data_IF_011891687493
#
_entry.id   IF_011891687493
#
_cell.length_a   1.000
_cell.length_b   1.000
_cell.length_c   1.000
_cell.angle_alpha   90.00
_cell.angle_beta   90.00
_cell.angle_gamma   90.00
#
_symmetry.space_group_name_H-M   'P 1'
#
loop_
_entity.id
_entity.type
_entity.pdbx_description
1 polymer ?
#
# COMPACT_ATOMS: atom_id res chain seq x y z
N UNK A 1 25.16 -9.23 11.71
CA UNK A 1 25.14 -10.20 10.71
C UNK A 1 25.58 -10.15 9.19
N UNK A 2 25.83 -11.36 8.53
CA UNK A 2 26.23 -11.70 7.43
C UNK A 2 25.28 -10.69 6.78
N UNK A 3 26.17 -10.14 5.04
CA UNK A 3 25.33 -9.73 4.21
C UNK A 3 24.04 -10.39 3.61
N UNK A 4 24.66 -11.68 2.99
CA UNK A 4 23.43 -12.71 2.39
C UNK A 4 22.36 -12.57 3.20
N UNK A 5 22.48 -12.49 4.79
CA UNK A 5 21.33 -12.82 5.77
C UNK A 5 20.37 -11.53 5.51
N UNK A 6 20.82 -10.55 5.38
CA UNK A 6 20.46 -9.11 5.40
C UNK A 6 19.22 -9.27 4.02
N UNK A 7 20.28 -9.55 2.73
CA UNK A 7 19.81 -9.61 1.35
C UNK A 7 18.54 -10.47 1.38
N UNK A 8 18.56 -12.16 1.91
CA UNK A 8 17.27 -13.20 2.24
C UNK A 8 16.16 -12.57 3.21
N UNK A 9 16.68 -12.19 4.10
CA UNK A 9 15.43 -11.24 5.43
C UNK A 9 14.81 -10.29 4.21
N UNK A 10 15.25 -9.56 3.90
CA UNK A 10 15.11 -8.29 3.04
C UNK A 10 13.99 -8.83 1.71
N UNK A 11 14.65 -9.64 1.46
CA UNK A 11 13.57 -10.58 0.05
C UNK A 11 11.92 -10.35 0.09
N UNK A 12 11.62 -10.54 1.25
CA UNK A 12 10.11 -10.87 2.41
C UNK A 12 9.12 -9.47 1.60
N UNK A 13 9.68 -8.27 1.38
CA UNK A 13 9.30 -7.14 0.82
C UNK A 13 8.96 -7.01 -0.32
N UNK A 14 9.61 -7.80 -1.31
CA UNK A 14 9.28 -8.45 -2.54
C UNK A 14 7.99 -8.46 -3.09
N UNK A 15 8.07 -9.91 -1.72
CA UNK A 15 6.74 -11.02 -1.72
C UNK A 15 5.46 -9.87 -1.30
N UNK A 16 5.77 -9.19 -0.39
CA UNK A 16 4.80 -8.15 0.39
C UNK A 16 4.00 -6.67 -0.86
N UNK A 17 5.46 -6.44 -1.35
CA UNK A 17 4.90 -5.50 -2.50
C UNK A 17 4.03 -5.59 -3.42
N UNK A 18 4.95 -6.62 -4.25
CA UNK A 18 4.28 -7.72 -5.55
C UNK A 18 3.12 -8.18 -5.14
N UNK A 19 2.45 -8.39 -4.56
CA UNK A 19 1.43 -9.42 -3.72
C UNK A 19 0.11 -7.96 -3.64
N UNK A 20 0.36 -7.53 -2.47
CA UNK A 20 -0.15 -6.45 -2.65
C UNK A 20 -0.95 -5.26 -3.30
N UNK A 21 0.13 -4.62 -4.05
CA UNK A 21 -0.14 -3.86 -4.90
C UNK A 21 -0.51 -4.81 -6.33
N UNK A 22 -0.62 -5.64 -6.23
CA UNK A 22 -1.23 -6.43 -7.91
C UNK A 22 -2.75 -6.24 -7.20
N UNK A 23 -2.81 -7.17 -6.34
CA UNK A 23 -4.37 -7.27 -6.00
C UNK A 23 -5.02 -5.89 -5.76
N UNK A 24 -4.79 -4.59 -4.94
CA UNK A 24 -5.32 -3.55 -4.60
C UNK A 24 -5.17 -2.97 -6.32
N UNK A 25 -4.64 -2.99 -6.41
CA UNK A 25 -4.26 -2.22 -8.10
C UNK A 25 -5.48 -2.70 -9.30
N UNK A 26 -5.64 -4.24 -9.81
CA UNK A 26 -6.31 -4.68 -10.64
C UNK A 26 -7.33 -5.64 -10.36
N UNK A 27 -7.27 -6.34 -9.01
CA UNK A 27 -8.38 -7.30 -8.67
C UNK A 27 -9.87 -6.51 -8.87
N UNK A 28 -10.32 -5.59 -8.54
CA UNK A 28 -11.31 -4.68 -9.22
C UNK A 28 -11.68 -4.76 -10.41
N UNK A 29 -10.73 -4.09 -11.01
CA UNK A 29 -10.95 -4.34 -12.27
C UNK A 29 -11.06 -5.63 -13.47
N UNK A 30 -10.37 -7.03 -12.93
CA UNK A 30 -10.37 -8.25 -13.62
C UNK A 30 -12.00 -8.56 -12.83
N UNK A 31 -12.11 -8.31 -11.82
CA UNK A 31 -13.69 -9.30 -11.22
C UNK A 31 -15.12 -7.97 -12.34
N UNK A 32 -14.71 -6.99 -12.29
CA UNK A 32 -15.54 -5.86 -12.68
C UNK A 32 -15.52 -6.02 -14.61
N UNK A 33 -14.33 -6.04 -14.65
CA UNK A 33 -14.24 -6.23 -16.36
C UNK A 33 -14.50 -7.53 -17.23
N UNK A 34 -13.41 -8.16 -16.55
CA UNK A 34 -12.78 -9.18 -17.39
C UNK A 34 -14.35 -10.43 -16.73
N UNK A 35 -14.42 -10.76 -15.38
CA UNK A 35 -15.19 -11.42 -14.75
C UNK A 35 -17.28 -11.32 -14.90
N UNK A 36 -16.81 -9.75 -15.26
CA UNK A 36 -18.42 -9.61 -15.19
C UNK A 36 -19.71 -9.12 -14.15
N UNK A 37 -18.57 -9.15 -12.59
CA UNK A 37 -19.28 -8.92 -11.53
C UNK A 37 -19.54 -7.11 -11.70
N UNK A 38 -20.80 -6.86 -11.43
CA UNK A 38 -21.09 -5.98 -10.91
C UNK A 38 -20.36 -5.37 -10.26
N UNK A 39 -20.20 -3.57 -10.49
CA UNK A 39 -19.56 -3.16 -9.91
C UNK A 39 -20.43 -2.27 -8.28
N UNK A 40 -21.16 -2.61 -8.19
CA UNK A 40 -22.24 -2.31 -6.96
C UNK A 40 -21.82 -3.46 -5.63
N UNK A 41 -21.68 -5.37 -6.58
CA UNK A 41 -21.25 -6.26 -5.81
C UNK A 41 -19.79 -6.20 -5.37
N UNK A 42 -18.84 -5.30 -5.89
CA UNK A 42 -17.06 -5.09 -5.95
C UNK A 42 -17.19 -4.40 -4.82
N UNK A 43 -17.98 -2.98 -5.07
CA UNK A 43 -18.20 -1.87 -3.88
C UNK A 43 -18.85 -2.59 -2.68
N UNK A 44 -19.48 -3.54 -2.45
CA UNK A 44 -19.89 -4.22 -1.28
C UNK A 44 -18.77 -5.13 -0.48
N UNK A 45 -18.16 -5.83 -1.52
CA UNK A 45 -17.22 -6.86 -0.83
C UNK A 45 -16.19 -5.88 -0.77
N UNK A 46 -15.93 -4.48 -0.99
CA UNK A 46 -14.86 -3.62 -0.55
C UNK A 46 -15.37 -3.14 0.49
N UNK A 47 -16.45 -2.99 1.10
CA UNK A 47 -16.95 -2.67 2.91
C UNK A 47 -16.83 -3.89 3.39
N UNK A 48 -17.08 -5.24 3.24
CA UNK A 48 -16.73 -6.38 3.79
C UNK A 48 -15.65 -6.24 4.38
N UNK A 49 -14.44 -6.52 3.04
CA UNK A 49 -13.10 -6.22 3.34
C UNK A 49 -12.78 -5.39 4.65
N UNK A 50 -13.20 -4.10 4.32
CA UNK A 50 -12.67 -2.99 5.09
C UNK A 50 -12.94 -3.42 6.96
N UNK A 51 -14.16 -4.14 7.19
CA UNK A 51 -14.89 -4.45 8.44
C UNK A 51 -13.91 -5.53 8.33
N UNK A 52 -13.53 -6.60 7.51
CA UNK A 52 -12.58 -7.62 7.84
C UNK A 52 -11.08 -7.53 8.10
N UNK A 53 -10.52 -6.58 7.53
CA UNK A 53 -9.34 -6.02 8.13
C UNK A 53 -9.03 -5.09 9.89
N UNK A 54 -10.40 -4.46 9.71
CA UNK A 54 -10.14 -4.12 11.59
C UNK A 54 -10.24 -5.17 12.76
N UNK A 55 -10.67 -6.48 12.21
CA UNK A 55 -10.33 -7.48 13.22
C UNK A 55 -9.47 -8.57 12.85
N UNK A 56 -9.14 -8.76 11.54
CA UNK A 56 -8.33 -9.50 10.94
C UNK A 56 -6.48 -9.10 11.44
N UNK A 57 -6.09 -8.12 11.93
CA UNK A 57 -5.22 -7.57 12.61
C UNK A 57 -4.83 -7.90 13.75
N UNK A 58 -5.54 -7.54 14.82
CA UNK A 58 -5.89 -7.86 15.87
C UNK A 58 -5.93 -9.29 16.50
N UNK A 59 -6.41 -10.51 15.65
CA UNK A 59 -6.37 -11.71 15.28
C UNK A 59 -5.01 -12.23 15.22
N UNK A 60 -4.42 -11.91 14.00
CA UNK A 60 -3.21 -12.31 13.82
C UNK A 60 -1.89 -11.95 14.89
N UNK A 61 -1.81 -11.06 15.54
CA UNK A 61 -1.38 -10.69 16.01
C UNK A 61 -1.20 -11.58 17.44
N UNK A 62 -2.44 -11.76 17.82
CA UNK A 62 -2.93 -12.22 19.17
C UNK A 62 -2.27 -13.69 18.94
N UNK A 63 -2.90 -14.38 17.83
CA UNK A 63 -2.47 -15.64 17.20
C UNK A 63 -1.10 -15.89 17.60
N UNK A 64 -0.25 -15.02 16.98
CA UNK A 64 1.41 -15.08 16.56
C UNK A 64 2.09 -14.91 18.23
N UNK A 65 1.26 -14.08 18.82
CA UNK A 65 1.99 -13.79 20.52
C UNK A 65 1.89 -14.73 21.53
N UNK A 66 0.66 -15.52 21.11
CA UNK A 66 0.96 -16.61 21.97
C UNK A 66 1.19 -18.16 21.91
N UNK A 67 2.21 -17.84 20.18
CA UNK A 67 2.44 -18.97 20.22
C UNK A 67 3.95 -19.37 20.46
N UNK A 68 4.15 -20.28 20.72
CA UNK A 68 5.47 -21.08 21.13
C UNK A 68 6.14 -22.89 21.07
N UNK A 69 7.33 -21.88 20.22
CA UNK A 69 7.76 -23.09 19.26
C UNK A 69 9.31 -23.52 19.81
N UNK A 70 9.33 -24.64 19.32
CA UNK A 70 11.53 -24.72 18.87
C UNK A 70 11.98 -23.61 18.00
N UNK A 71 11.18 -23.33 17.34
CA UNK A 71 11.78 -22.36 16.31
C UNK A 71 11.47 -21.18 16.21
N UNK A 72 10.78 -20.54 17.73
CA UNK A 72 10.50 -19.33 18.18
C UNK A 72 8.68 -19.44 17.69
N UNK A 73 8.51 -17.96 17.89
CA UNK A 73 7.47 -17.51 18.22
C UNK A 73 6.57 -17.07 16.48
N UNK A 74 7.47 -16.73 16.21
CA UNK A 74 6.99 -15.76 14.81
C UNK A 74 7.21 -16.59 13.15
N UNK A 75 8.37 -17.36 13.10
CA UNK A 75 8.63 -18.13 12.28
C UNK A 75 8.36 -19.14 11.88
N UNK A 76 7.30 -19.94 12.63
CA UNK A 76 6.76 -20.86 12.46
C UNK A 76 5.31 -20.56 11.79
N UNK A 77 5.07 -18.99 11.52
CA UNK A 77 3.93 -18.46 10.97
C UNK A 77 3.87 -18.08 9.52
N UNK A 78 5.48 -17.37 9.67
CA UNK A 78 5.70 -17.22 8.41
C UNK A 78 6.36 -18.45 7.32
N UNK A 79 6.75 -19.72 8.00
CA UNK A 79 6.71 -20.77 7.14
C UNK A 79 5.06 -21.55 6.80
N UNK A 80 4.31 -21.41 7.59
CA UNK A 80 2.72 -21.69 7.12
C UNK A 80 2.35 -21.28 6.69
N UNK A 81 2.61 -19.83 6.11
CA UNK A 81 1.23 -19.16 5.44
C UNK A 81 2.20 -18.71 4.08
N UNK A 82 3.71 -19.05 3.88
CA UNK A 82 3.98 -18.57 2.65
C UNK A 82 3.57 -19.44 1.85
N UNK A 83 3.47 -20.57 1.25
CA UNK A 83 2.79 -21.04 0.32
C UNK A 83 1.06 -20.80 0.33
N UNK A 84 0.77 -21.09 0.96
CA UNK A 84 -1.04 -20.55 1.14
C UNK A 84 -0.82 -19.06 0.63
N UNK A 85 -0.41 -18.05 0.82
CA UNK A 85 -0.64 -16.12 0.45
C UNK A 85 -0.13 -16.48 -1.27
N UNK A 86 0.54 -17.21 -1.69
CA UNK A 86 0.51 -17.61 -3.30
C UNK A 86 -0.23 -18.19 -4.01
N UNK A 87 -0.59 -19.30 -2.82
CA UNK A 87 -1.67 -20.17 -3.73
C UNK A 87 -3.28 -19.03 -3.81
N UNK A 88 -3.85 -18.77 -2.64
CA UNK A 88 -4.22 -17.76 -2.33
C UNK A 88 -4.65 -16.54 -3.24
N UNK A 89 -3.47 -15.93 -3.69
CA UNK A 89 -2.93 -14.76 -4.55
C UNK A 89 -3.87 -15.47 -6.23
N UNK A 90 -2.61 -16.61 -6.49
CA UNK A 90 -3.14 -17.27 -7.48
C UNK A 90 -4.73 -17.46 -8.04
N UNK A 91 -5.54 -18.10 -6.77
CA UNK A 91 -6.92 -17.88 -7.01
C UNK A 91 -7.83 -16.94 -7.08
N UNK A 92 -7.18 -15.72 -6.78
CA UNK A 92 -7.64 -14.57 -6.72
C UNK A 92 -8.17 -14.32 -8.69
N UNK A 93 -6.85 -14.62 -9.22
CA UNK A 93 -6.66 -14.48 -10.85
C UNK A 93 -7.25 -14.97 -11.54
N UNK A 94 -7.26 -16.47 -10.68
CA UNK A 94 -7.84 -17.90 -11.94
C UNK A 94 -8.95 -18.30 -10.81
N UNK A 95 -10.36 -17.75 -10.93
CA UNK A 95 -11.53 -18.60 -10.57
C UNK A 95 -11.79 -19.42 -11.59
N UNK A 96 -12.73 -20.59 -10.83
CA UNK A 96 -13.43 -21.72 -11.73
C UNK A 96 -13.97 -20.84 -12.60
N UNK A 97 -13.91 -21.30 -13.95
CA UNK A 97 -14.45 -21.54 -15.24
C UNK A 97 -16.08 -21.51 -15.33
N UNK A 98 -16.63 -22.73 -14.05
CA UNK A 98 -17.82 -22.61 -13.61
C UNK A 98 -18.45 -21.62 -13.37
N UNK A 99 -18.20 -21.13 -12.41
CA UNK A 99 -18.27 -19.89 -11.59
C UNK A 99 -18.45 -18.75 -12.77
N UNK A 100 -17.59 -18.06 -13.14
CA UNK A 100 -17.45 -16.88 -14.12
C UNK A 100 -18.45 -17.40 -15.35
N UNK A 101 -18.64 -18.70 -15.97
CA UNK A 101 -20.08 -18.73 -16.14
C UNK A 101 -21.18 -18.23 -16.23
N UNK A 102 -21.52 -19.00 -14.75
CA UNK A 102 -23.23 -18.32 -14.56
C UNK A 102 -22.54 -17.05 -13.61
N UNK A 103 -21.51 -16.44 -13.37
CA UNK A 103 -21.78 -15.15 -12.75
C UNK A 103 -22.19 -14.82 -11.91
N UNK A 104 -22.66 -13.10 -11.72
CA UNK A 104 -23.73 -12.97 -10.32
C UNK A 104 -22.87 -13.67 -8.84
N UNK A 105 -24.02 -13.64 -7.85
CA UNK A 105 -24.14 -14.48 -6.94
C UNK A 105 -22.78 -15.71 -6.57
N UNK A 106 -22.93 -16.39 -6.79
CA UNK A 106 -21.84 -17.75 -6.59
C UNK A 106 -20.39 -17.17 -7.48
N UNK A 107 -19.95 -16.32 -8.36
CA UNK A 107 -18.64 -16.00 -8.45
C UNK A 107 -18.29 -14.61 -7.27
N UNK A 108 -19.50 -14.04 -6.77
CA UNK A 108 -19.82 -12.79 -6.11
C UNK A 108 -18.61 -13.95 -4.80
N UNK A 109 -19.56 -14.70 -4.13
CA UNK A 109 -19.34 -15.48 -3.06
C UNK A 109 -17.79 -16.03 -3.03
N UNK A 110 -17.61 -17.00 -4.33
CA UNK A 110 -15.91 -16.99 -4.20
C UNK A 110 -15.12 -16.46 -4.11
N UNK A 111 -15.32 -14.81 -4.49
CA UNK A 111 -14.20 -13.49 -4.45
C UNK A 111 -14.33 -13.01 -2.82
N UNK A 112 -15.69 -13.16 -2.59
CA UNK A 112 -15.29 -12.48 -1.04
C UNK A 112 -14.41 -13.53 -0.21
N UNK A 113 -14.23 -15.12 -0.36
CA UNK A 113 -13.95 -15.86 0.24
C UNK A 113 -12.55 -16.01 0.35
N UNK A 114 -12.39 -16.08 -1.02
CA UNK A 114 -10.78 -15.90 -1.46
C UNK A 114 -9.89 -14.81 -0.94
N UNK A 115 -10.67 -13.37 -1.43
CA UNK A 115 -10.21 -11.99 -0.42
C UNK A 115 -10.03 -12.03 0.71
N UNK A 116 -11.04 -12.74 1.85
CA UNK A 116 -10.05 -12.61 2.76
C UNK A 116 -9.22 -13.85 3.67
N UNK A 117 -9.33 -14.87 2.75
CA UNK A 117 -8.45 -15.30 2.89
C UNK A 117 -7.16 -15.42 2.48
N UNK A 118 -6.81 -14.54 1.24
CA UNK A 118 -5.64 -13.98 1.12
C UNK A 118 -4.97 -13.10 1.64
N UNK A 119 -6.14 -11.42 2.04
CA UNK A 119 -5.40 -10.62 3.07
C UNK A 119 -5.42 -11.85 4.37
N UNK A 120 -5.94 -12.68 5.22
CA UNK A 120 -5.90 -12.91 6.49
C UNK A 120 -3.94 -13.66 6.52
N UNK A 121 -3.68 -14.45 5.26
CA UNK A 121 -3.08 -15.59 5.07
C UNK A 121 -1.68 -14.22 4.99
N UNK A 122 -1.85 -13.80 3.89
CA UNK A 122 -1.05 -12.35 3.70
C UNK A 122 -0.81 -11.32 4.62
N UNK A 123 -1.66 -11.08 6.05
CA UNK A 123 -1.34 -10.19 7.38
C UNK A 123 -0.54 -11.00 8.20
N UNK A 124 -0.91 -12.05 8.57
CA UNK A 124 -0.24 -13.25 8.98
C UNK A 124 1.16 -13.36 8.72
N UNK A 125 1.79 -13.75 7.35
CA UNK A 125 2.80 -13.34 7.23
C UNK A 125 3.75 -12.09 6.78
N UNK A 126 3.39 -10.94 7.11
CA UNK A 126 3.35 -9.82 6.62
C UNK A 126 4.09 -9.64 8.03
N UNK A 127 3.07 -9.44 9.11
CA UNK A 127 2.79 -9.18 10.27
C UNK A 127 4.03 -9.92 11.02
N UNK A 128 3.90 -11.11 11.03
CA UNK A 128 5.16 -11.77 12.00
C UNK A 128 6.39 -11.34 10.92
N UNK A 129 6.92 -11.21 10.02
CA UNK A 129 8.12 -11.15 8.94
C UNK A 129 8.33 -9.38 9.16
N UNK A 130 7.65 -8.19 9.67
CA UNK A 130 8.05 -7.41 9.69
C UNK A 130 8.29 -6.76 11.05
N UNK A 131 7.50 -7.21 12.19
CA UNK A 131 8.05 -7.37 13.43
C UNK A 131 9.02 -8.21 13.59
N UNK A 132 10.09 -8.94 13.33
CA UNK A 132 11.37 -9.61 13.46
C UNK A 132 12.21 -8.59 13.14
N UNK A 133 12.34 -7.13 12.21
CA UNK A 133 13.23 -6.50 12.00
C UNK A 133 13.65 -5.81 12.64
N UNK A 134 12.84 -5.60 13.88
CA UNK A 134 13.27 -4.66 15.57
C UNK A 134 14.24 -5.41 16.46
N UNK A 135 13.66 -6.72 16.20
CA UNK A 135 14.23 -7.99 16.68
C UNK A 135 15.57 -8.66 16.62
N UNK A 136 15.91 -8.40 15.33
CA UNK A 136 17.08 -9.29 14.78
C UNK A 136 17.96 -8.02 14.43
N UNK A 137 18.01 -6.67 13.93
CA UNK A 137 18.63 -5.65 14.01
C UNK A 137 18.42 -4.52 15.15
N UNK A 138 19.23 -4.64 16.50
CA UNK A 138 19.12 -3.96 17.20
C UNK A 138 20.75 -2.80 17.08
N UNK A 139 21.13 -2.70 16.40
CA UNK A 139 22.11 -1.88 15.84
C UNK A 139 21.60 -0.99 14.95
N UNK A 140 22.17 0.48 14.86
CA UNK A 140 21.64 1.45 13.86
C UNK A 140 22.15 1.24 12.58
N UNK A 141 23.08 0.92 12.07
CA UNK A 141 24.16 0.44 11.36
C UNK A 141 23.05 -0.63 10.31
N UNK A 142 23.29 -1.51 11.02
CA UNK A 142 22.73 -2.67 10.67
C UNK A 142 21.42 -2.99 10.19
N UNK A 143 20.27 -1.79 10.63
CA UNK A 143 18.73 -1.51 10.80
C UNK A 143 18.69 -0.78 9.53
N UNK A 144 19.53 0.19 9.09
CA UNK A 144 19.60 1.05 8.02
C UNK A 144 20.50 0.37 7.03
N UNK A 145 21.15 -0.82 6.60
CA UNK A 145 21.76 -1.68 5.97
C UNK A 145 20.34 -2.54 5.02
N UNK A 146 19.37 -3.21 6.24
CA UNK A 146 18.82 -3.92 6.02
C UNK A 146 17.48 -3.28 5.63
N UNK A 147 16.73 -2.41 6.05
CA UNK A 147 16.12 -0.98 5.54
C UNK A 147 16.05 -0.70 4.05
N UNK A 148 17.43 -0.19 3.82
CA UNK A 148 17.99 -0.26 2.23
C UNK A 148 17.69 -1.12 1.27
N UNK A 149 18.01 -2.26 1.89
CA UNK A 149 17.66 -3.73 0.79
C UNK A 149 16.10 -3.67 0.82
N UNK A 150 15.40 -4.00 1.85
CA UNK A 150 13.99 -4.19 1.98
C UNK A 150 13.08 -3.04 1.05
N UNK A 151 14.05 -1.53 0.68
CA UNK A 151 13.21 -0.47 0.00
C UNK A 151 13.14 -0.96 -1.16
N UNK A 152 14.29 -1.68 -1.47
CA UNK A 152 14.93 -1.50 -3.31
C UNK A 152 14.31 -2.89 -3.48
N UNK A 153 13.81 -3.86 -3.05
CA UNK A 153 12.59 -4.95 -3.18
C UNK A 153 11.50 -4.46 -2.98
N UNK A 154 10.89 -3.51 -2.25
CA UNK A 154 9.53 -3.23 -2.26
C UNK A 154 9.18 -2.14 -3.66
N UNK A 155 10.04 -1.21 -4.09
CA UNK A 155 10.09 -0.78 -5.42
C UNK A 155 10.17 -1.83 -6.51
N UNK A 156 10.78 -3.37 -6.44
CA UNK A 156 10.49 -3.53 -7.20
C UNK A 156 9.21 -4.83 -7.40
N UNK A 157 8.89 -4.93 -6.28
CA UNK A 157 7.71 -5.53 -6.21
C UNK A 157 6.23 -4.92 -6.67
N UNK A 158 6.79 -3.40 -6.01
CA UNK A 158 5.70 -2.73 -6.43
C UNK A 158 5.10 -2.82 -7.87
N UNK A 159 6.40 -2.05 -8.89
CA UNK A 159 6.92 -2.42 -10.19
C UNK A 159 6.17 -3.41 -10.61
N UNK A 160 6.37 -4.42 -10.18
CA UNK A 160 6.21 -5.62 -10.76
C UNK A 160 4.53 -6.14 -10.60
N UNK A 161 4.07 -5.67 -9.71
CA UNK A 161 2.34 -5.81 -9.30
C UNK A 161 1.92 -4.99 -10.12
N UNK A 162 2.16 -3.97 -10.11
CA UNK A 162 1.34 -2.15 -10.54
C UNK A 162 1.65 -2.33 -12.32
N UNK A 163 2.64 -2.01 -12.46
CA UNK A 163 3.03 -1.92 -14.41
C UNK A 163 3.20 -3.21 -15.21
N UNK A 164 4.20 -4.48 -14.67
CA UNK A 164 4.34 -4.95 -15.67
C UNK A 164 3.82 -6.45 -15.49
N UNK A 165 2.54 -6.72 -14.76
CA UNK A 165 1.77 -7.65 -14.62
C UNK A 165 0.47 -7.72 -15.71
N UNK A 166 -0.25 -6.25 -15.87
CA UNK A 166 -0.95 -6.08 -17.29
C UNK A 166 -0.16 -6.60 -18.24
N UNK A 167 1.08 -5.76 -18.62
CA UNK A 167 2.03 -6.01 -19.66
C UNK A 167 2.18 -7.51 -19.86
N UNK A 168 2.48 -8.42 -19.15
CA UNK A 168 2.91 -10.06 -19.20
C UNK A 168 1.01 -10.19 -19.71
N UNK A 169 0.72 -10.20 -18.70
CA UNK A 169 -1.09 -10.53 -18.96
C UNK A 169 -1.67 -10.31 -19.95
N UNK A 170 -1.11 -9.89 -21.02
CA UNK A 170 -1.52 -9.52 -22.62
C UNK A 170 -2.99 -9.08 -23.10
N UNK A 171 -3.37 -9.08 -24.29
CA UNK A 171 -4.55 -8.62 -24.38
C UNK A 171 -5.89 -9.28 -23.56
N UNK A 172 -6.91 -8.21 -22.73
CA UNK A 172 -7.94 -8.86 -22.43
C UNK A 172 -7.73 -10.12 -20.98
N UNK A 173 -6.21 -9.93 -20.87
CA UNK A 173 -5.86 -10.55 -19.69
C UNK A 173 -5.89 -12.15 -20.37
N UNK A 174 -5.24 -12.38 -21.41
CA UNK A 174 -5.55 -13.68 -21.84
C UNK A 174 -4.38 -14.59 -21.18
N UNK A 175 -3.16 -14.06 -20.03
CA UNK A 175 -2.27 -14.60 -20.07
C UNK A 175 -1.91 -14.57 -18.64
N UNK A 176 -3.46 -14.30 -17.95
CA UNK A 176 -3.59 -14.10 -16.44
C UNK A 176 -2.82 -15.24 -15.52
N UNK A 177 -3.52 -16.57 -15.88
CA UNK A 177 -3.10 -17.77 -15.27
C UNK A 177 -1.31 -17.55 -15.37
N UNK A 178 -0.78 -18.01 -16.36
CA UNK A 178 0.38 -18.17 -16.17
C UNK A 178 1.14 -16.83 -15.63
N UNK A 179 1.03 -16.03 -15.93
CA UNK A 179 1.42 -14.74 -14.96
C UNK A 179 1.28 -14.71 -13.37
N UNK A 180 -0.13 -14.81 -12.96
CA UNK A 180 -0.82 -15.16 -11.27
C UNK A 180 0.34 -16.10 -10.85
N UNK A 181 0.44 -17.36 -11.63
CA UNK A 181 0.80 -18.78 -11.34
C UNK A 181 2.77 -17.90 -11.10
N UNK A 182 3.43 -17.57 -11.78
CA UNK A 182 4.72 -16.86 -11.53
C UNK A 182 4.77 -15.84 -10.52
N UNK A 183 3.66 -15.19 -10.42
CA UNK A 183 3.42 -13.86 -9.05
C UNK A 183 3.65 -14.84 -8.22
N UNK A 184 2.65 -15.70 -7.84
CA UNK A 184 2.30 -16.50 -6.78
C UNK A 184 3.50 -17.06 -6.28
N UNK A 185 4.46 -18.06 -7.33
CA UNK A 185 5.72 -18.48 -7.07
C UNK A 185 6.72 -17.39 -6.46
N UNK A 186 6.96 -16.09 -7.06
CA UNK A 186 7.95 -15.53 -6.37
C UNK A 186 7.47 -14.96 -5.01
N UNK A 187 5.85 -14.06 -4.74
CA UNK A 187 5.57 -14.04 -3.59
C UNK A 187 6.20 -15.07 -2.78
N UNK A 188 5.92 -16.09 -2.81
CA UNK A 188 5.78 -17.53 -1.66
C UNK A 188 7.22 -17.95 -1.34
N UNK A 189 7.58 -17.96 -2.45
CA UNK A 189 9.63 -17.89 -2.36
C UNK A 189 10.27 -16.82 -1.88
N UNK A 190 10.27 -15.38 -1.93
CA UNK A 190 10.29 -14.49 -1.08
C UNK A 190 9.95 -14.96 0.37
N UNK A 191 9.08 -14.72 0.90
CA UNK A 191 9.00 -15.45 2.12
C UNK A 191 9.61 -16.43 2.38
N UNK A 192 9.71 -17.82 1.94
CA UNK A 192 10.61 -18.75 2.73
C UNK A 192 11.61 -18.69 1.94
N UNK A 193 12.68 -17.40 1.56
CA UNK A 193 13.47 -17.08 1.22
C UNK A 193 13.82 -16.17 2.08
N UNK A 194 13.32 -15.57 2.96
CA UNK A 194 13.19 -14.67 3.87
C UNK A 194 13.66 -15.71 5.13
N UNK A 195 12.91 -16.69 5.60
CA UNK A 195 13.34 -17.45 6.07
C UNK A 195 14.74 -17.76 6.89
N UNK A 196 15.12 -18.12 5.42
CA UNK A 196 16.93 -17.95 5.84
C UNK A 196 18.02 -16.93 6.39
N UNK A 197 17.29 -15.90 6.45
CA UNK A 197 17.90 -14.70 6.52
C UNK A 197 17.25 -14.16 8.13
N UNK A 198 16.69 -15.20 8.62
CA UNK A 198 15.57 -14.51 9.99
C UNK A 198 16.86 -15.78 10.87
N UNK A 199 16.27 -15.08 12.29
CA UNK A 199 17.23 -15.46 13.68
C UNK A 199 16.49 -15.10 14.39
N UNK A 200 15.40 -15.90 14.64
CA UNK A 200 14.32 -14.86 15.98
C UNK A 200 15.53 -15.28 17.44
N UNK A 201 14.95 -13.78 18.18
CA UNK A 201 15.62 -14.30 19.53
C UNK A 201 14.82 -14.54 20.58
N UNK A 202 15.26 -15.68 21.48
CA UNK A 202 14.41 -16.24 22.42
C UNK A 202 14.14 -15.48 24.00
N UNK A 203 15.40 -14.41 24.10
CA UNK A 203 15.59 -13.17 25.59
C UNK A 203 14.44 -12.19 25.12
N UNK A 204 13.73 -11.99 24.12
CA UNK A 204 12.93 -10.83 23.75
C UNK A 204 11.45 -11.13 24.31
N UNK A 205 11.17 -12.15 25.06
CA UNK A 205 9.87 -12.69 25.21
C UNK A 205 9.20 -12.33 26.40
N UNK A 206 9.66 -11.36 27.24
CA UNK A 206 9.51 -10.71 28.61
C UNK A 206 8.36 -9.57 28.32
N UNK A 207 8.65 -8.55 27.59
CA UNK A 207 7.97 -7.65 27.78
C UNK A 207 6.62 -7.13 28.10
N UNK A 208 6.54 -6.41 28.50
CA UNK A 208 4.65 -6.39 29.18
C UNK A 208 4.17 -5.77 28.49
N UNK A 209 2.63 -6.65 27.75
CA UNK A 209 2.02 -5.88 27.02
C UNK A 209 1.19 -4.99 27.15
N UNK A 210 1.24 -3.87 26.56
CA UNK A 210 0.38 -3.01 26.03
C UNK A 210 -0.87 -3.55 25.57
N UNK A 211 -2.26 -3.07 26.03
CA UNK A 211 -3.72 -3.31 24.96
C UNK A 211 -3.71 -2.65 23.39
N UNK A 212 -3.97 -3.12 22.99
CA UNK A 212 -4.31 -2.15 21.46
C UNK A 212 -4.84 -1.46 21.61
N UNK A 213 -6.20 -1.07 22.34
CA UNK A 213 -7.19 -0.37 22.50
C UNK A 213 -6.42 0.73 23.78
N UNK A 214 -5.52 0.57 24.51
CA UNK A 214 -4.69 1.72 25.13
C UNK A 214 -3.37 2.14 24.58
N UNK A 215 -3.33 1.72 23.83
CA UNK A 215 -1.96 2.32 22.41
C UNK A 215 -2.85 2.88 22.11
N UNK A 216 -3.96 2.69 21.33
CA UNK A 216 -4.84 3.68 20.07
C UNK A 216 -5.16 5.06 21.07
N UNK A 217 -5.51 4.71 22.23
CA UNK A 217 -6.19 5.49 22.97
C UNK A 217 -4.80 6.87 23.14
N UNK A 218 -3.66 6.10 23.76
CA UNK A 218 -2.34 6.99 23.91
C UNK A 218 -2.12 7.59 22.49
N UNK A 219 -1.98 6.82 21.75
CA UNK A 219 -1.85 7.32 20.54
C UNK A 219 -2.64 9.12 20.07
N UNK A 220 -3.86 8.50 20.23
CA UNK A 220 -4.77 9.68 19.62
C UNK A 220 -5.04 10.80 20.16
N UNK A 221 -4.28 10.52 22.09
CA UNK A 221 -4.26 11.90 22.97
C UNK A 221 -3.49 12.64 21.92
N UNK A 222 -1.69 12.42 21.26
CA UNK A 222 -1.58 12.69 20.53
C UNK A 222 -1.15 14.00 19.54
N UNK A 223 -1.82 15.19 19.10
CA UNK A 223 -2.40 16.04 18.24
C UNK A 223 -1.39 15.83 17.05
N UNK A 224 0.01 16.13 17.63
CA UNK A 224 0.68 15.91 16.06
C UNK A 224 0.57 14.59 15.18
N UNK A 225 0.04 13.34 15.87
CA UNK A 225 -0.13 12.18 15.35
C UNK A 225 -1.69 12.01 14.98
N UNK A 226 -2.59 12.53 15.26
CA UNK A 226 -4.11 12.70 14.84
C UNK A 226 -4.23 13.40 13.58
N UNK A 227 -3.31 14.82 13.77
CA UNK A 227 -2.94 15.25 12.09
C UNK A 227 -2.53 14.79 10.97
N UNK A 228 -1.49 13.84 11.51
CA UNK A 228 -1.00 13.46 10.90
C UNK A 228 -1.63 12.19 9.76
N UNK A 229 -2.09 11.52 10.83
CA UNK A 229 -2.90 9.93 10.54
C UNK A 229 -4.40 10.49 9.66
N UNK A 230 -4.80 11.78 9.69
CA UNK A 230 -6.21 12.23 8.84
C UNK A 230 -5.21 12.56 7.39
N UNK A 231 -4.34 13.56 7.42
CA UNK A 231 -3.13 13.57 6.48
C UNK A 231 -2.70 12.32 5.17
N UNK A 232 -2.54 10.88 6.37
CA UNK A 232 -1.67 9.97 5.86
C UNK A 232 -3.02 9.35 5.06
N UNK A 233 -4.30 8.80 5.51
CA UNK A 233 -4.76 8.42 5.52
C UNK A 233 -5.42 9.08 4.00
N UNK A 234 -5.93 10.07 4.24
CA UNK A 234 -6.58 10.98 2.34
C UNK A 234 -5.37 10.38 1.77
N UNK A 235 -4.15 10.72 1.77
CA UNK A 235 -2.77 10.24 1.06
C UNK A 235 -3.34 8.75 0.63
N UNK A 236 -3.47 7.93 1.23
CA UNK A 236 -3.59 6.98 0.96
C UNK A 236 -4.92 6.25 0.37
N UNK A 237 -5.56 7.22 0.17
CA UNK A 237 -7.05 7.41 -0.26
C UNK A 237 -6.34 7.51 -1.89
N UNK A 238 -5.89 8.81 -1.85
CA UNK A 238 -5.05 9.05 -3.21
C UNK A 238 -4.58 8.38 -3.90
N UNK A 239 -3.72 8.00 -3.48
CA UNK A 239 -3.08 6.48 -4.05
C UNK A 239 -3.34 5.36 -4.20
N UNK A 240 -4.41 5.00 -3.50
CA UNK A 240 -5.02 3.67 -3.82
C UNK A 240 -6.32 3.62 -4.65
N UNK A 241 -6.82 5.09 -4.44
CA UNK A 241 -8.06 5.25 -5.80
C UNK A 241 -7.21 5.45 -7.31
N UNK A 242 -6.30 6.39 -7.33
CA UNK A 242 -5.92 6.05 -8.22
C UNK A 242 -5.02 4.93 -9.00
N UNK A 243 -4.50 4.11 -8.44
CA UNK A 243 -4.46 2.68 -8.63
C UNK A 243 -5.22 2.10 -9.40
N UNK A 244 -6.74 2.19 -8.28
CA UNK A 244 -7.21 1.11 -8.77
C UNK A 244 -8.26 1.58 -9.96
N UNK A 245 -8.02 2.87 -10.27
CA UNK A 245 -8.58 3.45 -11.51
C UNK A 245 -8.62 3.54 -12.90
N UNK A 246 -7.17 3.60 -12.72
CA UNK A 246 -6.17 3.62 -13.66
C UNK A 246 -6.68 2.65 -14.88
N UNK A 247 -6.73 1.46 -14.58
CA UNK A 247 -7.12 0.49 -15.32
C UNK A 247 -8.31 0.32 -16.40
N UNK A 248 -9.37 1.26 -15.81
CA UNK A 248 -10.83 1.53 -16.42
C UNK A 248 -10.55 2.50 -16.92
N UNK A 249 -9.82 3.54 -16.67
CA UNK A 249 -9.42 5.30 -17.45
C UNK A 249 -8.51 4.49 -18.56
N UNK A 250 -7.66 3.80 -18.70
CA UNK A 250 -6.81 3.76 -19.83
C UNK A 250 -7.22 2.71 -20.65
N UNK A 251 -8.05 1.33 -20.57
CA UNK A 251 -9.42 1.10 -21.55
C UNK A 251 -10.21 1.99 -22.10
N UNK A 252 -10.81 2.46 -21.45
CA UNK A 252 -12.60 3.37 -21.75
C UNK A 252 -12.10 4.50 -22.04
N UNK A 253 -11.53 5.38 -21.82
CA UNK A 253 -10.92 6.61 -21.91
C UNK A 253 -9.37 7.05 -23.10
N UNK A 254 -8.79 6.34 -22.76
CA UNK A 254 -7.69 6.36 -23.34
C UNK A 254 -7.61 5.27 -24.85
N UNK A 255 -8.38 4.32 -24.61
CA UNK A 255 -7.79 3.70 -25.63
C UNK A 255 -6.87 2.43 -25.67
N UNK A 256 -6.37 2.32 -24.28
CA UNK A 256 -5.19 1.58 -24.22
C UNK A 256 -5.70 0.36 -24.24
N UNK A 257 -4.83 -0.65 -24.94
CA UNK A 257 -4.72 -2.26 -24.49
C UNK A 257 -4.76 -2.33 -23.06
N UNK A 258 -4.47 -3.57 -22.93
CA UNK A 258 -4.05 -3.93 -21.08
C UNK A 258 -2.40 -4.03 -20.88
N UNK A 259 -1.72 -4.05 -22.27
CA UNK A 259 0.04 -4.01 -21.66
C UNK A 259 0.04 -2.45 -21.95
N UNK A 260 -0.60 -1.67 -22.62
CA UNK A 260 -0.12 -0.38 -22.64
C UNK A 260 -1.21 0.51 -21.37
N UNK A 261 -1.94 0.09 -20.69
CA UNK A 261 -2.35 0.22 -19.17
C UNK A 261 -0.91 0.15 -18.33
N UNK A 262 -0.20 -1.22 -18.31
CA UNK A 262 1.04 -1.03 -17.89
C UNK A 262 1.61 0.34 -18.40
N UNK A 263 2.15 0.43 -19.38
CA UNK A 263 3.21 1.15 -19.85
C UNK A 263 2.81 2.90 -19.07
N UNK A 264 1.48 3.29 -18.84
CA UNK A 264 1.01 4.28 -17.84
C UNK A 264 1.31 4.37 -16.52
N UNK A 265 1.01 3.03 -16.23
CA UNK A 265 1.26 2.94 -14.74
C UNK A 265 2.50 2.90 -14.34
N UNK A 266 3.70 2.19 -15.09
CA UNK A 266 4.76 2.26 -15.16
C UNK A 266 5.78 3.41 -15.74
N UNK A 267 5.29 4.57 -16.54
CA UNK A 267 5.63 5.50 -16.68
C UNK A 267 5.55 6.62 -15.53
N UNK A 268 4.54 6.96 -13.91
CA UNK A 268 4.55 7.22 -13.09
C UNK A 268 5.64 6.78 -12.32
N UNK A 269 5.81 5.67 -12.27
CA UNK A 269 6.71 5.24 -11.52
C UNK A 269 8.21 5.34 -11.88
N UNK A 270 8.71 5.51 -13.08
CA UNK A 270 9.84 5.59 -13.71
C UNK A 270 9.79 6.80 -13.55
N UNK A 271 9.28 8.12 -13.87
CA UNK A 271 8.96 9.27 -13.32
C UNK A 271 9.30 9.75 -11.62
N UNK A 272 8.75 9.30 -10.84
CA UNK A 272 8.77 8.89 -9.81
C UNK A 272 10.38 8.64 -8.49
N UNK A 273 10.81 8.05 -9.49
CA UNK A 273 12.58 8.05 -9.40
C UNK A 273 13.23 9.27 -9.63
N UNK A 274 12.85 10.52 -10.38
CA UNK A 274 13.55 11.32 -10.59
C UNK A 274 13.02 12.46 -10.04
N UNK A 275 11.39 12.59 -9.34
CA UNK A 275 10.78 13.26 -8.48
C UNK A 275 11.74 12.78 -6.96
N UNK A 276 11.86 11.99 -6.72
CA UNK A 276 12.63 11.44 -5.28
C UNK A 276 13.54 12.21 -5.05
N UNK A 277 14.69 12.78 -5.83
CA UNK A 277 15.64 13.58 -5.45
C UNK A 277 15.53 14.95 -5.51
N UNK A 278 14.54 15.20 -6.21
CA UNK A 278 13.86 16.70 -6.24
C UNK A 278 13.03 17.14 -5.33
N UNK A 279 12.31 16.27 -4.60
CA UNK A 279 11.53 16.11 -3.28
C UNK A 279 12.49 16.53 -1.55
N UNK A 280 13.40 15.45 -2.18
CA UNK A 280 14.30 15.28 -1.36
C UNK A 280 15.34 16.70 -0.39
N UNK A 281 15.50 16.70 -1.67
CA UNK A 281 16.17 18.45 -2.01
C UNK A 281 15.51 19.58 -1.20
N UNK A 282 14.40 19.55 -1.96
CA UNK A 282 13.39 20.41 -1.44
C UNK A 282 13.56 20.06 0.18
N UNK A 283 12.73 18.67 0.56
CA UNK A 283 12.41 18.84 2.06
C UNK A 283 13.43 18.80 3.12
N UNK A 284 14.78 19.26 2.83
CA UNK A 284 15.97 19.38 3.63
C UNK A 284 16.07 20.93 3.44
N UNK A 285 15.81 21.89 2.86
CA UNK A 285 15.73 23.23 2.63
C UNK A 285 14.30 23.59 3.33
N UNK A 286 13.50 23.26 3.16
CA UNK A 286 11.65 23.69 3.35
C UNK A 286 11.24 23.02 4.44
N UNK A 287 11.77 22.07 4.88
CA UNK A 287 11.25 21.62 5.93
C UNK A 287 10.10 20.43 5.54
N UNK A 288 10.27 18.89 5.76
CA UNK A 288 9.13 17.93 5.31
C UNK A 288 7.60 18.54 5.37
N UNK A 289 6.90 19.05 6.30
CA UNK A 289 5.68 19.81 6.42
C UNK A 289 5.59 20.17 5.31
N UNK A 290 6.10 21.43 5.36
CA UNK A 290 6.21 22.32 4.26
C UNK A 290 6.57 21.57 2.64
N UNK A 291 7.40 21.06 2.08
CA UNK A 291 7.28 19.97 1.20
C UNK A 291 6.18 19.01 0.91
N UNK A 292 5.54 18.54 2.03
CA UNK A 292 4.28 17.45 1.74
C UNK A 292 2.97 18.47 1.49
N UNK A 293 2.98 19.63 1.70
CA UNK A 293 1.84 20.89 1.79
C UNK A 293 2.20 21.29 -0.12
N UNK A 294 3.48 21.51 -0.94
CA UNK A 294 3.70 22.07 -1.84
C UNK A 294 3.28 20.65 -2.84
N UNK A 295 3.71 19.33 -2.48
CA UNK A 295 3.44 18.24 -2.68
C UNK A 295 1.96 17.91 -3.11
N UNK A 296 1.42 18.26 -2.27
CA UNK A 296 -0.09 18.05 -2.54
C UNK A 296 -0.79 19.17 -3.63
N UNK A 297 -0.44 20.52 -3.52
CA UNK A 297 -0.73 21.44 -4.88
C UNK A 297 -0.16 20.86 -5.98
N UNK A 298 1.41 20.42 -6.40
CA UNK A 298 1.79 20.10 -7.55
C UNK A 298 1.13 18.63 -8.13
N UNK A 299 0.87 17.96 -7.22
CA UNK A 299 -0.09 16.37 -7.53
C UNK A 299 -1.52 16.72 -7.86
N UNK A 300 -2.10 17.64 -7.11
CA UNK A 300 -3.35 18.11 -7.80
C UNK A 300 -3.32 18.68 -9.32
N UNK A 301 -2.24 19.58 -9.87
CA UNK A 301 -2.18 20.05 -10.77
C UNK A 301 -1.63 19.25 -11.86
N UNK A 302 -0.89 18.05 -11.52
CA UNK A 302 -0.46 16.81 -12.19
C UNK A 302 -1.35 15.88 -12.61
N UNK A 303 -2.93 15.89 -12.00
CA UNK A 303 -4.04 15.17 -12.48
C UNK A 303 -5.08 16.15 -13.32
N UNK A 304 -5.02 17.24 -13.46
CA UNK A 304 -5.62 18.26 -13.98
C UNK A 304 -5.53 17.36 -15.86
N UNK A 305 -4.33 17.10 -16.46
CA UNK A 305 -4.43 17.00 -17.60
C UNK A 305 -5.28 15.45 -17.73
N UNK A 306 -5.76 14.86 -16.88
CA UNK A 306 -6.32 13.51 -17.03
C UNK A 306 -7.84 13.87 -17.71
N UNK A 307 -8.46 14.60 -17.24
CA UNK A 307 -9.58 15.62 -17.45
C UNK A 307 -9.75 15.67 -19.19
N UNK A 308 -8.34 16.05 -19.59
CA UNK A 308 -8.40 16.37 -21.25
C UNK A 308 -7.69 15.21 -21.94
N UNK A 309 -6.74 14.22 -21.39
CA UNK A 309 -6.65 13.07 -22.74
C UNK A 309 -7.03 12.32 -23.02
N UNK A 310 -7.13 11.66 -23.96
CA UNK A 310 -7.69 11.04 -24.92
C UNK A 310 -7.44 9.74 -25.66
N UNK A 311 -5.68 9.75 -25.62
CA UNK A 311 -5.03 8.64 -26.35
C UNK A 311 -4.16 8.49 -25.48
N UNK A 312 -3.20 7.67 -25.64
CA UNK A 312 -2.24 6.86 -24.69
C UNK A 312 -1.20 8.22 -25.10
N UNK A 313 -0.89 8.69 -25.90
CA UNK A 313 0.15 9.59 -25.77
C UNK A 313 0.05 10.62 -24.64
N UNK A 314 -0.91 11.33 -24.76
CA UNK A 314 -1.42 11.87 -23.54
C UNK A 314 -1.46 11.60 -21.77
N UNK A 315 -1.90 10.23 -21.99
CA UNK A 315 -1.85 9.57 -20.86
C UNK A 315 -0.83 9.50 -20.34
N UNK A 316 0.37 9.03 -21.15
CA UNK A 316 1.40 8.55 -20.78
C UNK A 316 2.39 9.83 -20.09
N UNK A 317 2.44 11.18 -20.88
CA UNK A 317 2.83 12.30 -20.71
C UNK A 317 2.02 12.91 -19.51
N UNK A 318 0.65 12.51 -19.47
CA UNK A 318 0.12 13.09 -17.99
C UNK A 318 0.57 11.88 -16.84
N UNK A 319 0.96 10.91 -17.25
CA UNK A 319 1.22 9.62 -16.34
C UNK A 319 2.95 10.25 -15.46
N UNK A 320 3.78 10.60 -16.56
CA UNK A 320 4.99 10.95 -16.37
C UNK A 320 5.22 12.15 -15.66
N UNK A 321 4.08 13.50 -15.37
CA UNK A 321 3.87 14.59 -14.82
C UNK A 321 3.69 14.10 -13.60
N UNK A 322 2.41 13.63 -13.77
CA UNK A 322 2.10 12.91 -12.38
C UNK A 322 3.35 12.03 -11.41
N UNK A 323 4.38 11.52 -11.90
CA UNK A 323 4.95 10.65 -11.21
C UNK A 323 5.87 11.02 -10.64
N UNK A 324 6.50 12.72 -11.26
CA UNK A 324 7.17 13.59 -10.32
C UNK A 324 6.79 14.07 -9.27
N UNK A 325 5.46 14.01 -8.82
CA UNK A 325 4.79 14.37 -7.86
C UNK A 325 4.72 13.38 -6.80
N UNK A 326 4.22 12.33 -7.59
CA UNK A 326 4.00 10.97 -6.69
C UNK A 326 4.89 10.37 -5.46
N UNK A 327 6.44 10.71 -6.21
CA UNK A 327 7.50 10.89 -5.44
C UNK A 327 7.43 11.04 -3.92
N UNK A 328 7.16 12.78 -3.67
CA UNK A 328 6.71 13.28 -2.50
C UNK A 328 5.74 12.35 -2.18
N UNK A 329 4.59 12.36 -2.32
CA UNK A 329 3.69 10.95 -1.46
C UNK A 329 3.97 9.96 -0.72
N UNK A 330 5.18 9.36 -1.38
CA UNK A 330 5.53 8.32 -1.17
C UNK A 330 6.31 8.26 -0.11
N UNK A 331 7.66 9.42 0.19
CA UNK A 331 8.65 9.66 0.69
C UNK A 331 7.92 10.76 1.90
N UNK A 332 7.50 11.60 1.87
CA UNK A 332 7.28 12.42 2.90
C UNK A 332 6.63 12.09 4.83
N UNK A 333 5.49 10.86 4.37
CA UNK A 333 5.12 10.90 5.53
C UNK A 333 5.81 9.78 6.30
N UNK A 334 6.82 9.25 5.83
CA UNK A 334 7.83 8.39 6.71
C UNK A 334 8.84 9.67 7.42
N UNK A 335 8.82 10.63 6.88
CA UNK A 335 9.80 11.39 7.75
C UNK A 335 8.77 12.49 8.67
N UNK A 336 7.27 12.83 8.37
CA UNK A 336 6.31 13.54 9.62
C UNK A 336 6.18 12.14 10.56
N UNK A 337 6.01 10.94 10.42
CA UNK A 337 5.76 10.18 11.50
C UNK A 337 7.08 9.38 12.37
N UNK A 338 7.98 9.63 12.06
CA UNK A 338 9.12 9.59 12.48
C UNK A 338 9.50 11.08 13.48
N UNK A 339 9.66 12.36 12.79
CA UNK A 339 9.88 13.32 13.71
C UNK A 339 7.94 13.20 15.18
N UNK A 340 7.12 12.68 14.60
CA UNK A 340 6.27 12.17 15.62
C UNK A 340 6.62 11.34 16.85
N UNK A 341 7.42 10.23 16.34
CA UNK A 341 7.74 9.06 17.58
C UNK A 341 8.96 10.01 18.37
N UNK A 342 9.66 10.81 17.79
CA UNK A 342 10.94 11.89 18.30
C UNK A 342 10.12 12.68 19.22
N UNK A 343 8.76 13.09 18.98
CA UNK A 343 8.30 14.00 19.90
C UNK A 343 7.97 13.55 21.21
N UNK A 344 7.06 12.32 20.47
CA UNK A 344 6.35 11.42 21.56
C UNK A 344 7.96 10.67 22.93
N UNK A 345 8.81 10.28 22.06
CA UNK A 345 10.02 9.73 23.04
C UNK A 345 10.28 10.78 23.87
N UNK A 346 10.39 12.56 23.65
CA UNK A 346 10.86 13.34 24.75
C UNK A 346 9.90 13.56 25.68
N UNK A 347 8.39 13.21 25.32
CA UNK A 347 7.41 13.34 26.62
C UNK A 347 7.36 12.46 27.63
N UNK A 348 7.55 11.20 26.60
CA UNK A 348 7.23 10.26 27.83
C UNK A 348 8.46 9.06 28.17
N UNK A 349 9.87 9.34 27.88
CA UNK A 349 11.33 9.03 27.91
C UNK A 349 11.19 7.42 27.63
N UNK A 350 10.22 7.14 26.40
CA UNK A 350 9.91 5.60 26.12
C UNK A 350 10.23 5.73 24.44
N UNK A 351 10.68 4.92 23.94
CA UNK A 351 10.31 4.71 22.17
C UNK A 351 8.98 4.06 21.93
N UNK A 352 8.15 4.38 21.84
CA UNK A 352 7.01 4.02 21.08
C UNK A 352 6.91 3.57 19.96
N UNK A 353 7.89 3.66 19.12
CA UNK A 353 7.96 3.63 17.60
C UNK A 353 7.17 2.62 17.15
N UNK A 354 6.86 1.27 17.42
CA UNK A 354 6.04 0.35 16.99
C UNK A 354 4.37 0.92 17.11
N UNK A 355 4.12 1.33 18.21
CA UNK A 355 2.58 1.38 18.37
C UNK A 355 2.15 2.90 17.33
N UNK A 356 2.79 3.88 16.89
CA UNK A 356 2.50 4.93 16.02
C UNK A 356 2.44 4.21 14.92
N UNK A 357 3.14 3.45 14.09
CA UNK A 357 3.27 2.54 13.04
C UNK A 357 2.82 1.26 13.08
N UNK A 358 2.41 1.02 13.70
CA UNK A 358 0.94 -0.57 13.95
C UNK A 358 -0.28 0.71 13.77
N UNK A 359 -0.54 1.23 14.54
CA UNK A 359 -2.05 2.42 14.42
C UNK A 359 -1.79 3.20 13.03
N UNK A 360 -0.79 3.31 12.23
CA UNK A 360 -0.52 4.18 11.02
C UNK A 360 -1.15 3.02 9.98
N UNK A 361 -0.36 1.98 9.97
CA UNK A 361 -0.95 0.64 9.13
C UNK A 361 -2.42 -0.02 9.35
N UNK A 362 -2.79 0.43 11.03
CA UNK A 362 -4.62 0.01 10.73
C UNK A 362 -5.25 1.09 10.24
N UNK A 363 -5.20 2.38 10.61
CA UNK A 363 -5.84 3.09 9.59
C UNK A 363 -5.22 3.02 8.16
N UNK A 364 -4.24 3.23 7.62
CA UNK A 364 -4.41 3.22 6.33
C UNK A 364 -5.33 2.12 5.39
N UNK A 365 -5.40 1.34 6.04
CA UNK A 365 -6.70 0.26 5.98
C UNK A 365 -7.94 0.92 5.49
N UNK A 366 -8.56 1.96 6.17
CA UNK A 366 -9.72 2.58 5.70
C UNK A 366 -9.99 3.15 4.61
N UNK A 367 -8.58 3.65 3.94
CA UNK A 367 -8.88 4.15 2.56
C UNK A 367 -8.51 3.24 1.58
N UNK A 368 -8.39 2.29 1.83
CA UNK A 368 -8.57 1.02 0.71
C UNK A 368 -9.97 0.50 0.39
N UNK A 369 -10.70 0.62 1.82
CA UNK A 369 -11.95 0.34 1.60
C UNK A 369 -12.91 1.77 1.16
N UNK A 370 -12.97 2.70 1.18
CA UNK A 370 -13.09 4.21 0.88
C UNK A 370 -13.13 4.05 -0.45
N UNK A 371 -11.69 3.29 -1.23
CA UNK A 371 -11.22 3.36 -2.76
C UNK A 371 -12.51 2.81 -3.26
N UNK A 372 -12.09 1.29 -2.87
CA UNK A 372 -13.20 0.04 -3.50
C UNK A 372 -14.81 0.59 -3.27
N UNK A 373 -15.44 1.43 -2.28
CA UNK A 373 -16.44 2.10 -2.52
C UNK A 373 -16.65 3.06 -3.30
N UNK A 374 -15.59 4.22 -3.29
CA UNK A 374 -15.68 5.05 -4.02
C UNK A 374 -15.82 4.38 -5.27
N UNK A 375 -14.97 3.75 -5.87
CA UNK A 375 -15.09 3.42 -7.67
C UNK A 375 -16.25 2.43 -7.44
N UNK A 376 -16.76 1.35 -7.01
CA UNK A 376 -18.10 0.55 -6.94
C UNK A 376 -18.74 1.94 -7.32
N UNK A 377 -19.07 2.67 -6.09
CA UNK A 377 -20.35 3.72 -6.62
C UNK A 377 -20.67 4.44 -7.75
N UNK A 378 -19.70 5.13 -8.32
CA UNK A 378 -19.27 5.75 -9.26
C UNK A 378 -19.24 4.88 -10.62
N UNK A 379 -18.95 3.97 -10.53
CA UNK A 379 -19.19 3.13 -11.96
C UNK A 379 -20.54 2.52 -11.83
N UNK A 380 -21.34 1.92 -10.76
CA UNK A 380 -22.72 1.75 -10.80
C UNK A 380 -23.54 2.82 -10.79
N UNK A 381 -23.69 3.59 -10.27
CA UNK A 381 -24.58 4.93 -10.80
C UNK A 381 -24.19 5.90 -11.58
N UNK A 382 -23.15 5.69 -12.69
CA UNK A 382 -22.68 6.03 -13.97
C UNK A 382 -23.19 5.73 -15.34
N UNK A 383 -23.78 4.57 -14.92
CA UNK A 383 -24.15 3.23 -15.90
C UNK A 383 -22.82 2.82 -16.76
N UNK A 384 -21.89 2.40 -15.81
CA UNK A 384 -21.00 1.51 -16.44
C UNK A 384 -21.38 0.32 -17.28
N UNK A 385 -20.83 0.10 -18.45
CA UNK A 385 -21.48 -0.93 -19.52
C UNK A 385 -20.86 -2.32 -19.10
N UNK A 386 -20.65 -3.41 -18.91
CA UNK A 386 -19.37 -4.36 -18.71
C UNK A 386 -19.36 -5.17 -20.24
N UNK A 387 -17.78 -4.79 -20.77
CA UNK A 387 -17.95 -5.99 -21.75
C UNK A 387 -18.50 -7.68 -21.54
N UNK A 388 -18.67 -7.83 -22.90
CA UNK A 388 -19.71 -9.38 -23.11
C UNK A 388 -18.61 -10.26 -22.99
N UNK A 389 -17.08 -10.29 -23.68
CA UNK A 389 -15.66 -10.61 -23.52
C UNK A 389 -14.53 -10.38 -22.70
N UNK A 390 -13.45 -10.53 -22.16
CA UNK A 390 -12.45 -9.89 -21.74
C UNK A 390 -11.71 -8.61 -22.39
N UNK A 391 -11.67 -8.90 -24.01
CA UNK A 391 -10.89 -8.31 -24.81
C UNK A 391 -11.98 -7.21 -25.70
N UNK A 392 -13.18 -6.88 -25.22
CA UNK A 392 -14.07 -6.16 -25.94
C UNK A 392 -14.01 -5.02 -25.32
N UNK A 393 -14.35 -3.77 -26.37
CA UNK A 393 -14.13 -2.55 -25.33
C UNK A 393 -15.82 -2.14 -26.07
N UNK A 394 -16.80 -2.32 -25.24
CA UNK A 394 -18.26 -1.55 -25.41
C UNK A 394 -18.08 0.00 -25.24
N UNK A 395 -18.94 0.39 -26.48
CA UNK A 395 -19.04 2.05 -25.93
C UNK A 395 -19.72 2.34 -24.59
N UNK A 396 -18.86 3.32 -24.02
CA UNK A 396 -19.49 3.86 -22.22
C UNK A 396 -20.35 5.14 -22.93
N UNK A 397 -21.68 5.12 -21.68
CA UNK A 397 -22.22 6.23 -21.56
C UNK A 397 -21.12 7.40 -21.24
N UNK A 398 -21.38 8.82 -21.56
CA UNK A 398 -20.42 9.66 -21.15
C UNK A 398 -20.58 10.14 -19.72
N UNK A 399 -21.80 9.87 -18.78
CA UNK A 399 -21.51 9.70 -17.81
C UNK A 399 -20.42 8.75 -16.96
N UNK A 400 -20.37 7.52 -17.49
CA UNK A 400 -19.11 6.66 -17.08
C UNK A 400 -17.65 7.18 -17.64
N UNK A 401 -17.51 7.76 -18.67
CA UNK A 401 -16.43 8.72 -19.48
C UNK A 401 -16.52 9.18 -18.31
N UNK A 402 -17.18 10.18 -17.89
CA UNK A 402 -16.42 11.26 -16.57
C UNK A 402 -16.74 11.20 -15.69
N UNK A 403 -17.07 9.93 -14.74
CA UNK A 403 -17.02 9.19 -13.86
C UNK A 403 -15.62 9.09 -13.99
N UNK A 404 -15.06 8.00 -14.50
CA UNK A 404 -13.85 7.81 -14.93
C UNK A 404 -12.50 8.44 -14.24
N UNK A 405 -13.06 9.75 -15.27
CA UNK A 405 -12.27 11.14 -15.44
C UNK A 405 -12.26 11.94 -13.70
N UNK A 406 -13.08 11.60 -12.93
CA UNK A 406 -13.22 12.15 -12.11
C UNK A 406 -12.90 11.15 -10.78
N UNK A 407 -12.68 9.96 -11.03
CA UNK A 407 -11.96 9.06 -10.19
C UNK A 407 -10.36 8.73 -10.07
N UNK A 408 -9.93 9.13 -11.00
CA UNK A 408 -8.62 9.86 -11.05
C UNK A 408 -8.12 11.16 -10.87
N UNK A 409 -8.78 12.21 -11.57
CA UNK A 409 -8.81 13.47 -10.94
C UNK A 409 -9.63 14.15 -9.75
N UNK A 410 -11.10 14.21 -9.76
CA UNK A 410 -11.71 15.27 -8.61
C UNK A 410 -11.24 14.52 -7.77
N UNK A 411 -11.77 13.49 -7.47
CA UNK A 411 -11.21 12.92 -5.96
C UNK A 411 -9.89 12.66 -5.52
N UNK A 412 -8.41 12.45 -6.26
CA UNK A 412 -7.44 12.75 -5.52
C UNK A 412 -7.27 14.36 -5.27
N UNK A 413 -7.73 15.28 -6.12
CA UNK A 413 -7.76 16.62 -5.38
C UNK A 413 -8.31 16.96 -4.55
N UNK A 414 -9.53 16.46 -4.17
CA UNK A 414 -10.22 16.22 -3.22
C UNK A 414 -9.64 15.86 -1.80
N UNK A 415 -9.33 14.61 -2.24
CA UNK A 415 -8.57 14.06 -0.73
C UNK A 415 -7.07 14.73 -0.26
N UNK A 416 -6.42 15.23 -2.01
CA UNK A 416 -5.78 16.55 -1.69
C UNK A 416 -5.17 17.71 -0.74
N UNK A 417 -6.38 18.22 -0.81
CA UNK A 417 -6.93 18.98 -0.22
C UNK A 417 -7.23 18.88 1.19
N UNK A 418 -7.97 17.88 1.27
CA UNK A 418 -8.08 17.19 3.04
C UNK A 418 -6.38 17.06 3.35
N UNK A 419 -5.84 16.51 2.96
CA UNK A 419 -4.73 15.78 3.34
C UNK A 419 -3.54 17.11 3.37
N UNK A 420 -3.70 18.71 2.61
CA UNK A 420 -3.11 19.78 2.63
C UNK A 420 -3.61 20.30 3.90
N UNK A 421 -5.12 20.54 4.48
CA UNK A 421 -5.77 20.96 5.32
C UNK A 421 -5.48 20.38 6.79
N UNK A 422 -5.16 19.34 6.77
CA UNK A 422 -4.46 18.10 7.81
C UNK A 422 -2.92 18.79 8.01
N UNK A 423 -2.48 18.75 7.21
CA UNK A 423 -0.74 19.49 7.02
C UNK A 423 -0.94 20.94 7.96
N UNK A 424 -1.81 21.82 7.29
CA UNK A 424 -1.84 23.32 7.92
C UNK A 424 -1.67 23.42 9.29
N UNK A 425 -2.80 22.32 9.93
CA UNK A 425 -3.15 22.15 10.89
C UNK A 425 -2.18 21.06 12.17
N UNK A 426 -0.85 20.72 11.22
CA UNK A 426 0.26 20.01 12.38
C UNK A 426 0.80 20.57 12.78
N UNK A 427 0.81 20.66 13.90
CA UNK A 427 1.44 21.34 14.91
C UNK A 427 2.92 21.53 15.34
N UNK A 428 4.01 20.33 14.77
CA UNK A 428 5.03 19.94 14.85
C UNK A 428 6.40 20.28 13.60
N UNK A 429 6.49 21.85 13.47
CA UNK A 429 7.14 22.56 12.73
C UNK A 429 7.93 23.51 13.16
N UNK A 430 8.89 24.13 12.01
CA UNK A 430 9.32 25.14 12.39
C UNK A 430 10.46 25.03 13.88
N UNK A 431 10.31 26.11 14.68
CA UNK A 431 10.73 26.23 15.99
C UNK A 431 10.70 24.94 17.05
N UNK A 432 9.43 24.84 16.85
CA UNK A 432 9.23 23.24 17.92
C UNK A 432 9.64 22.00 17.43
N UNK A 433 9.93 21.97 16.06
CA UNK A 433 10.32 20.81 15.45
C UNK A 433 11.96 20.92 15.51
N UNK A 434 12.55 22.05 15.72
CA UNK A 434 13.83 22.34 16.17
C UNK A 434 14.58 22.13 17.37
N UNK A 435 13.86 22.12 18.12
CA UNK A 435 13.49 21.99 19.60
C UNK A 435 13.32 21.11 19.93
N UNK A 436 12.77 20.06 19.57
CA UNK A 436 12.36 18.54 19.74
C UNK A 436 13.74 18.03 19.29
N UNK A 437 14.51 18.05 18.16
CA UNK A 437 15.22 17.99 17.70
C UNK A 437 16.63 17.93 18.41
N UNK A 438 17.03 19.41 18.83
CA UNK A 438 18.02 19.57 19.97
C UNK A 438 17.92 18.89 21.08
N UNK A 439 16.91 18.79 21.88
CA UNK A 439 16.66 18.23 23.03
C UNK A 439 17.34 16.47 23.05
N UNK A 440 16.34 15.47 21.76
CA UNK A 440 16.98 14.54 21.72
C UNK A 440 18.55 14.30 21.51
N UNK A 441 19.07 15.31 20.65
CA UNK A 441 20.49 15.52 20.46
C UNK A 441 21.49 15.11 22.05
N UNK A 442 20.81 16.05 22.35
CA UNK A 442 21.26 16.09 23.52
C UNK A 442 21.53 15.05 25.16
N UNK A 443 20.15 14.56 24.56
CA UNK A 443 20.06 13.37 25.31
C UNK A 443 20.00 11.85 25.23
N UNK A 444 20.83 11.89 23.82
CA UNK A 444 21.37 10.92 23.15
C UNK A 444 23.50 10.99 23.21
N UNK A 445 24.25 12.16 23.35
CA UNK A 445 25.14 12.27 23.55
C UNK A 445 25.44 12.05 25.14
N UNK A 446 24.57 12.37 26.17
CA UNK A 446 24.39 11.90 27.36
C UNK A 446 24.59 10.25 27.68
N UNK A 447 23.08 9.34 27.40
CA UNK A 447 23.61 8.55 27.03
C UNK A 447 24.76 7.21 26.77
N UNK A 448 25.45 8.36 25.50
CA UNK A 448 26.92 7.63 24.82
C UNK A 448 27.64 8.25 26.23
N UNK A 449 27.90 8.91 27.15
CA UNK A 449 28.80 9.09 27.84
C UNK A 449 28.86 8.07 28.96
N UNK A 450 27.64 7.54 29.55
CA UNK A 450 27.22 6.83 30.73
C UNK A 450 27.49 5.13 30.39
#
# INVERSE_FOLDING_TARGET
MKQWQKLFYASGSLGTALSYQAFTTHVQFLYIDVFGLSAALIGTGWAVYGIWNAINDPLAGSWSDRTRTRWGRRTPWIAATAAPVGLFFLLLWVPPESLVGVGGDPLFAYFIVVVLIFDLLWTIVVMNWTALTPEMFVEDKERASVSGWREVFSIGGLIAGVALMPILAGEGWANRGPVATLFALITSASFLLSLLGTRERKDIQSQPRVSFMQSLKAALSSAPFRWFLAANLSKEFVFSILAASMPFYAKYVLGASTGETGYVLGAAFVAAILGLVLWTRYAKRAGARRAWQVCCITFSLSTLPFLFASDLASGLITATILGLSLAGYLMLPTILISDVTDADELETHTRREGMFFGINGFVIRFAFTLQGLALGVVLATTGYVQPLMPADTPAQPDAALWGMRALVTLLPIIASAITYWALVRYPLHGERLTEVRRRLAGANERRRMD
#
